data_IF_469615613485
#
_entry.id   IF_469615613485
#
_cell.length_a   1.000
_cell.length_b   1.000
_cell.length_c   1.000
_cell.angle_alpha   90.00
_cell.angle_beta   90.00
_cell.angle_gamma   90.00
#
_symmetry.space_group_name_H-M   'P 1'
#
loop_
_entity.id
_entity.type
_entity.pdbx_description
1 polymer ?
#
# COMPACT_ATOMS: atom_id res chain seq x y z
N UNK A 1 24.51 -29.37 -60.69
CA UNK A 1 23.56 -28.51 -60.45
C UNK A 1 23.43 -28.32 -58.60
N UNK A 2 23.78 -28.28 -58.00
CA UNK A 2 23.33 -28.03 -56.84
C UNK A 2 23.29 -26.69 -55.65
N UNK A 3 21.40 -27.14 -55.60
CA UNK A 3 20.76 -25.61 -55.52
C UNK A 3 21.08 -25.70 -53.57
N UNK A 4 21.64 -24.79 -52.95
CA UNK A 4 21.84 -24.94 -51.30
C UNK A 4 20.56 -23.67 -51.20
N UNK A 5 19.75 -24.29 -50.45
CA UNK A 5 18.83 -24.00 -49.65
C UNK A 5 19.30 -22.95 -48.16
N UNK A 6 19.51 -22.00 -48.49
CA UNK A 6 19.74 -20.95 -46.90
C UNK A 6 18.50 -20.86 -46.72
N UNK A 7 18.42 -21.40 -45.31
CA UNK A 7 17.71 -21.60 -43.59
C UNK A 7 17.76 -19.68 -43.41
N UNK A 8 17.01 -18.75 -43.57
CA UNK A 8 16.90 -17.72 -42.70
C UNK A 8 16.55 -17.57 -41.78
N UNK A 9 17.51 -18.11 -40.74
CA UNK A 9 17.00 -17.75 -38.69
C UNK A 9 16.56 -16.64 -38.59
N UNK A 10 15.34 -16.20 -38.62
CA UNK A 10 14.33 -15.17 -38.17
C UNK A 10 14.82 -15.36 -36.81
N UNK A 11 15.44 -14.41 -35.80
CA UNK A 11 15.68 -14.23 -34.65
C UNK A 11 14.34 -13.23 -34.35
N UNK A 12 13.89 -13.95 -33.48
CA UNK A 12 12.76 -12.81 -33.30
C UNK A 12 13.43 -12.06 -31.53
N UNK A 13 13.70 -10.73 -31.51
CA UNK A 13 14.34 -10.10 -30.53
C UNK A 13 13.11 -9.72 -29.80
N UNK A 14 12.87 -10.55 -28.59
CA UNK A 14 12.23 -10.53 -27.78
C UNK A 14 12.59 -8.41 -26.69
N UNK A 15 11.95 -7.46 -27.33
CA UNK A 15 12.38 -6.21 -26.28
C UNK A 15 11.63 -6.80 -25.47
N UNK A 16 12.37 -6.36 -24.60
CA UNK A 16 12.54 -6.62 -23.38
C UNK A 16 11.94 -5.52 -22.95
N UNK A 17 10.51 -4.83 -22.67
CA UNK A 17 9.91 -3.93 -22.41
C UNK A 17 10.43 -3.19 -21.31
N UNK A 18 10.63 -1.88 -21.14
CA UNK A 18 11.46 -1.32 -20.28
C UNK A 18 10.32 -1.06 -19.27
N UNK A 19 11.18 -1.93 -17.97
CA UNK A 19 10.38 -1.78 -16.51
C UNK A 19 9.98 -0.94 -16.22
N UNK A 20 9.21 0.47 -16.39
CA UNK A 20 9.08 1.05 -15.49
C UNK A 20 10.03 2.47 -15.93
N UNK A 21 9.69 3.16 -16.65
CA UNK A 21 10.48 4.86 -15.87
C UNK A 21 9.87 5.01 -14.94
N UNK A 22 10.74 5.61 -14.11
CA UNK A 22 10.65 5.77 -12.79
C UNK A 22 11.04 7.25 -12.63
N UNK A 23 9.47 8.05 -12.54
CA UNK A 23 9.88 9.59 -12.30
C UNK A 23 10.42 9.61 -10.79
N UNK A 24 11.68 10.32 -10.11
CA UNK A 24 11.47 11.02 -9.21
C UNK A 24 11.68 12.18 -9.19
N UNK A 25 11.03 12.91 -8.00
CA UNK A 25 10.37 14.36 -7.73
C UNK A 25 10.92 14.87 -5.99
N UNK A 26 10.42 15.80 -5.89
CA UNK A 26 10.09 16.51 -4.56
C UNK A 26 9.22 16.90 -3.89
N UNK A 27 8.43 16.19 -3.14
CA UNK A 27 7.63 16.97 -2.26
C UNK A 27 7.44 17.52 -1.24
N UNK A 28 7.66 18.97 -0.77
CA UNK A 28 8.50 19.48 0.68
C UNK A 28 9.19 19.34 0.87
N UNK A 29 10.18 18.80 0.07
CA UNK A 29 11.92 18.74 0.42
C UNK A 29 12.09 17.49 0.37
N UNK A 30 11.15 16.32 0.03
CA UNK A 30 10.81 15.20 0.68
C UNK A 30 10.81 14.37 -0.72
N UNK A 31 11.36 12.73 -0.86
CA UNK A 31 11.33 11.67 -2.02
C UNK A 31 9.97 11.69 -2.32
N UNK A 32 9.54 11.94 -3.74
CA UNK A 32 8.51 10.91 -4.29
C UNK A 32 8.79 10.15 -5.30
N UNK A 33 8.30 8.99 -5.76
CA UNK A 33 8.91 8.26 -6.80
C UNK A 33 7.45 7.89 -7.74
N UNK A 34 7.33 7.47 -8.79
CA UNK A 34 5.93 6.94 -9.89
C UNK A 34 6.84 6.06 -11.07
N UNK A 35 6.14 5.31 -11.08
CA UNK A 35 6.27 4.39 -11.99
C UNK A 35 4.95 4.72 -12.54
N UNK A 36 4.99 5.15 -13.85
CA UNK A 36 3.74 5.76 -14.50
C UNK A 36 3.33 4.44 -15.52
N UNK A 37 2.11 4.26 -15.53
CA UNK A 37 1.88 3.06 -16.92
C UNK A 37 1.97 3.34 -18.26
N UNK A 38 2.49 2.69 -19.08
CA UNK A 38 2.89 3.11 -20.17
C UNK A 38 1.67 3.46 -21.24
N UNK A 39 0.38 2.80 -21.02
CA UNK A 39 -0.95 3.30 -21.36
C UNK A 39 -2.02 3.55 -20.12
N UNK A 40 -1.67 4.83 -19.43
CA UNK A 40 -2.55 5.20 -18.47
C UNK A 40 -4.03 4.79 -19.17
N UNK A 41 -4.88 4.09 -18.04
CA UNK A 41 -6.20 4.11 -17.92
C UNK A 41 -6.79 5.29 -17.93
N UNK A 42 -8.14 5.53 -18.33
CA UNK A 42 -9.12 7.12 -18.18
C UNK A 42 -9.16 7.32 -16.89
N UNK A 43 -9.27 8.31 -16.35
CA UNK A 43 -8.68 9.04 -15.25
C UNK A 43 -7.35 9.04 -14.17
N UNK A 44 -6.45 8.33 -15.22
CA UNK A 44 -5.52 8.06 -14.61
C UNK A 44 -5.02 7.70 -13.35
N UNK A 45 -5.91 6.37 -13.12
CA UNK A 45 -5.88 5.16 -11.91
C UNK A 45 -4.42 5.15 -11.22
N UNK A 46 -4.41 5.01 -10.03
CA UNK A 46 -2.71 4.80 -9.46
C UNK A 46 -3.01 3.96 -7.59
N UNK A 47 -1.76 3.06 -8.23
CA UNK A 47 -1.75 2.97 -6.52
C UNK A 47 -0.66 3.60 -5.41
N UNK A 48 -0.83 3.62 -4.51
CA UNK A 48 -0.26 4.88 -3.54
C UNK A 48 0.28 3.45 -2.72
N UNK A 49 1.29 3.33 -2.45
CA UNK A 49 2.47 2.81 -1.93
C UNK A 49 3.24 2.94 -0.95
N UNK A 50 3.37 2.55 0.48
CA UNK A 50 3.88 2.76 1.41
C UNK A 50 3.97 1.54 2.44
N UNK A 51 5.98 1.43 3.03
CA UNK A 51 6.36 2.98 3.22
C UNK A 51 6.88 3.62 1.94
N UNK A 52 8.03 3.12 1.53
CA UNK A 52 8.77 3.80 0.52
C UNK A 52 9.00 3.02 -0.72
N UNK A 53 8.45 3.64 -1.76
CA UNK A 53 8.61 2.86 -3.05
C UNK A 53 10.44 3.09 -3.57
N UNK A 54 11.31 2.17 -3.97
CA UNK A 54 12.36 2.61 -3.96
C UNK A 54 13.61 2.76 -3.43
N UNK A 55 12.70 2.87 -1.74
CA UNK A 55 13.97 2.63 -0.22
C UNK A 55 13.97 1.77 0.50
N UNK A 56 14.63 0.59 -0.19
CA UNK A 56 14.67 -1.18 0.33
C UNK A 56 14.01 -2.09 0.10
N UNK A 57 12.57 -1.34 -0.28
CA UNK A 57 12.08 -2.77 -1.03
C UNK A 57 12.16 -2.47 -2.58
N UNK A 58 12.37 -3.75 -3.03
CA UNK A 58 12.83 -3.84 -4.86
C UNK A 58 11.48 -3.94 -5.60
N UNK A 59 11.35 -3.37 -6.16
CA UNK A 59 10.07 -3.27 -7.48
C UNK A 59 9.63 -4.90 -7.89
N UNK A 60 11.05 -5.54 -7.65
CA UNK A 60 11.34 -6.71 -8.00
C UNK A 60 10.02 -7.79 -7.20
N UNK A 61 9.70 -7.45 -6.40
CA UNK A 61 9.17 -8.52 -5.20
C UNK A 61 8.25 -7.82 -5.07
N UNK A 62 7.59 -6.54 -5.95
CA UNK A 62 6.58 -6.41 -6.08
C UNK A 62 5.79 -6.59 -7.36
N UNK A 63 6.27 -7.23 -8.52
CA UNK A 63 6.51 -7.53 -9.71
C UNK A 63 5.31 -8.13 -9.97
N UNK A 64 4.38 -9.24 -9.21
CA UNK A 64 3.11 -9.31 -9.75
C UNK A 64 2.54 -8.83 -9.73
N UNK A 65 1.83 -7.92 -8.62
CA UNK A 65 0.80 -6.60 -8.60
C UNK A 65 1.01 -5.89 -9.33
N UNK A 66 2.66 -5.17 -9.55
CA UNK A 66 3.03 -4.35 -10.21
C UNK A 66 2.71 -4.30 -12.05
N UNK A 67 2.94 -5.51 -12.48
CA UNK A 67 2.85 -5.94 -13.85
C UNK A 67 1.22 -5.85 -14.03
N UNK A 68 0.40 -6.94 -13.15
CA UNK A 68 -0.77 -6.03 -13.34
C UNK A 68 -1.70 -4.61 -13.46
N UNK A 69 -0.93 -4.15 -12.70
CA UNK A 69 -1.17 -2.53 -12.54
C UNK A 69 -0.82 -1.90 -13.78
N UNK A 70 0.54 -2.25 -14.53
CA UNK A 70 0.89 -1.85 -15.72
C UNK A 70 -0.19 -2.07 -16.84
N UNK A 71 -0.23 -3.56 -16.96
CA UNK A 71 -1.54 -4.19 -17.80
C UNK A 71 -2.76 -2.93 -17.52
N UNK A 72 -3.00 -2.76 -16.63
CA UNK A 72 -4.27 -2.34 -16.04
C UNK A 72 -4.32 -1.23 -16.20
N UNK A 73 -3.25 -0.28 -16.87
CA UNK A 73 -2.80 1.31 -17.07
C UNK A 73 -3.19 2.18 -15.61
N UNK A 74 -2.63 1.66 -14.72
CA UNK A 74 -2.40 1.88 -13.50
C UNK A 74 -1.00 2.06 -12.85
N UNK A 75 -1.26 3.51 -12.25
CA UNK A 75 -0.03 3.74 -11.82
C UNK A 75 0.71 3.81 -10.47
N UNK A 76 1.94 3.14 -10.32
CA UNK A 76 2.04 2.83 -8.86
C UNK A 76 3.26 4.34 -8.46
N UNK A 77 3.02 4.97 -7.29
CA UNK A 77 3.79 5.86 -6.91
C UNK A 77 3.70 5.62 -5.06
N UNK A 78 4.62 6.23 -4.61
CA UNK A 78 5.35 6.00 -3.42
C UNK A 78 6.12 7.82 -2.91
N UNK A 79 5.68 7.80 -1.40
CA UNK A 79 6.38 9.11 -0.78
C UNK A 79 7.16 8.38 0.11
N UNK A 80 8.19 9.47 0.47
CA UNK A 80 9.27 8.70 1.11
C UNK A 80 9.52 9.78 2.88
N UNK A 81 8.71 8.89 3.74
CA UNK A 81 8.83 10.40 4.98
C UNK A 81 9.53 9.60 6.18
N UNK A 82 10.30 7.99 5.80
CA UNK A 82 10.89 7.61 6.23
C UNK A 82 10.13 6.65 7.76
N UNK A 83 10.57 6.29 8.54
CA UNK A 83 9.93 5.60 9.50
C UNK A 83 8.84 5.90 10.62
N UNK A 84 7.64 6.56 10.13
CA UNK A 84 6.54 7.10 10.38
C UNK A 84 5.73 6.28 11.32
N UNK A 85 4.73 6.44 12.03
CA UNK A 85 3.88 5.35 12.41
C UNK A 85 2.45 6.23 12.63
N UNK A 86 2.03 7.24 11.27
CA UNK A 86 0.89 7.49 11.15
C UNK A 86 0.63 8.20 11.81
N UNK A 87 1.44 8.86 12.89
CA UNK A 87 0.64 10.67 13.16
C UNK A 87 0.12 11.47 12.79
N UNK A 88 -0.74 12.58 13.40
CA UNK A 88 -1.03 13.58 12.35
C UNK A 88 -0.09 14.45 11.44
N UNK A 89 1.19 14.87 12.39
CA UNK A 89 1.49 15.72 11.14
C UNK A 89 2.43 14.54 9.71
N UNK A 90 2.47 13.31 10.07
CA UNK A 90 2.93 12.43 8.75
C UNK A 90 1.57 12.57 7.88
N UNK A 91 0.04 12.23 8.31
CA UNK A 91 -0.72 12.14 7.72
C UNK A 91 -0.83 13.45 6.91
N UNK A 92 -0.87 14.72 7.49
CA UNK A 92 -0.75 16.15 6.62
C UNK A 92 0.55 15.99 5.50
N UNK A 93 1.52 15.65 5.79
CA UNK A 93 2.62 15.33 4.64
C UNK A 93 2.09 14.53 3.45
N UNK A 94 1.90 13.32 3.74
CA UNK A 94 1.12 12.46 2.81
C UNK A 94 -0.21 13.62 2.17
N UNK A 95 -0.90 14.46 2.99
CA UNK A 95 -1.47 14.94 2.04
C UNK A 95 -0.74 15.80 1.19
N UNK A 96 -0.56 16.70 1.41
CA UNK A 96 0.80 16.85 0.17
C UNK A 96 1.43 16.35 -0.85
N UNK A 97 1.50 14.85 -0.42
CA UNK A 97 2.07 14.02 -1.64
C UNK A 97 0.80 13.66 -2.24
N UNK A 98 -0.28 13.38 -1.95
CA UNK A 98 -1.92 13.79 -2.91
C UNK A 98 -2.47 14.76 -3.35
N UNK A 99 -2.05 15.91 -2.90
CA UNK A 99 -2.55 16.75 -3.67
C UNK A 99 -0.98 17.41 -4.82
N UNK A 100 -0.16 16.54 -4.77
CA UNK A 100 0.85 17.16 -5.92
C UNK A 100 0.26 15.67 -7.21
N UNK A 101 -0.24 14.77 -6.61
CA UNK A 101 -0.69 13.65 -7.51
C UNK A 101 -1.55 14.28 -8.20
N UNK A 102 -2.63 14.50 -7.46
CA UNK A 102 -3.72 15.00 -8.47
C UNK A 102 -3.30 16.56 -8.81
N UNK A 103 -2.51 17.26 -8.95
CA UNK A 103 -2.09 18.26 -9.85
C UNK A 103 -1.86 17.68 -10.90
N UNK A 104 -0.38 16.51 -10.71
CA UNK A 104 -0.36 15.74 -11.74
C UNK A 104 -1.01 14.91 -12.50
N UNK A 105 -2.26 15.32 -12.69
CA UNK A 105 -3.84 14.53 -13.30
C UNK A 105 -4.02 13.37 -13.13
N UNK A 106 -3.59 12.88 -12.35
CA UNK A 106 -4.14 11.93 -11.74
C UNK A 106 -5.48 11.60 -10.84
N UNK A 107 -5.94 10.40 -10.65
CA UNK A 107 -7.11 10.42 -10.07
C UNK A 107 -7.43 10.79 -8.57
N UNK A 108 -8.39 11.45 -8.44
CA UNK A 108 -8.41 11.91 -6.57
C UNK A 108 -8.80 11.05 -5.56
N UNK A 109 -9.32 9.79 -5.96
CA UNK A 109 -9.16 8.46 -5.50
C UNK A 109 -8.06 7.15 -5.67
N UNK A 110 -6.71 7.30 -4.82
CA UNK A 110 -5.73 7.04 -4.83
C UNK A 110 -6.31 5.26 -4.33
N UNK A 111 -5.92 3.80 -4.83
CA UNK A 111 -5.69 2.41 -4.15
C UNK A 111 -4.57 2.57 -3.38
N UNK A 112 -4.95 2.64 -1.80
CA UNK A 112 -4.07 2.66 -0.87
C UNK A 112 -3.07 0.96 -0.21
N UNK A 113 -1.60 0.92 -0.83
CA UNK A 113 -1.25 -0.28 -0.52
C UNK A 113 -0.35 -0.20 0.81
N UNK A 114 -0.38 -0.33 2.32
CA UNK A 114 0.00 -0.58 3.01
C UNK A 114 0.93 -1.67 3.27
N UNK A 115 2.02 -1.82 3.07
CA UNK A 115 3.16 -2.99 3.65
C UNK A 115 3.44 -2.56 5.41
N UNK A 116 3.57 -3.59 6.18
CA UNK A 116 3.88 -3.73 7.70
C UNK A 116 3.49 -2.71 7.82
N UNK A 117 4.58 -1.80 8.73
CA UNK A 117 4.43 0.04 9.36
C UNK A 117 3.78 0.51 8.09
N UNK A 118 3.76 0.39 6.90
CA UNK A 118 2.61 1.51 5.67
C UNK A 118 1.35 0.91 6.13
N UNK A 119 0.70 0.20 6.19
CA UNK A 119 -0.58 -0.46 6.88
C UNK A 119 -1.21 0.94 7.84
N UNK A 120 -0.19 1.30 8.90
CA UNK A 120 -0.71 2.34 9.84
C UNK A 120 -0.40 3.65 8.82
N UNK A 121 0.48 3.55 8.19
CA UNK A 121 0.97 5.31 7.58
C UNK A 121 -0.48 5.53 5.87
N UNK A 122 -0.79 4.58 5.65
CA UNK A 122 -1.99 4.47 4.67
C UNK A 122 -3.28 4.41 5.36
N UNK A 123 -3.65 3.84 6.63
CA UNK A 123 -4.65 3.62 7.14
C UNK A 123 -4.77 4.94 8.07
N UNK A 124 -4.26 5.82 8.76
CA UNK A 124 -4.36 6.58 9.39
C UNK A 124 -4.95 8.20 8.64
N UNK A 125 -4.33 7.92 6.93
CA UNK A 125 -4.43 9.11 5.87
C UNK A 125 -6.00 8.61 5.59
N UNK A 126 -6.51 8.00 5.20
CA UNK A 126 -7.53 7.16 4.64
C UNK A 126 -8.94 7.49 5.51
N UNK A 127 -8.63 7.02 7.14
CA UNK A 127 -9.75 7.13 7.84
C UNK A 127 -9.89 9.10 8.05
N UNK A 128 -9.14 10.01 7.72
CA UNK A 128 -9.25 11.25 7.55
C UNK A 128 -9.52 11.75 6.13
N UNK A 129 -9.29 10.93 5.65
CA UNK A 129 -9.69 11.63 4.22
C UNK A 129 -10.54 10.21 3.51
N UNK A 130 -11.51 9.99 3.47
CA UNK A 130 -12.44 8.86 3.02
C UNK A 130 -13.02 8.95 1.81
N UNK A 131 -13.25 10.64 1.27
CA UNK A 131 -13.66 10.66 0.48
C UNK A 131 -12.82 10.64 -0.65
N UNK A 132 -11.43 10.58 -0.25
CA UNK A 132 -10.51 10.37 -1.42
C UNK A 132 -9.74 9.27 -1.77
N UNK A 133 -10.53 7.99 -0.91
CA UNK A 133 -9.92 6.88 -0.99
C UNK A 133 -10.85 5.93 -1.95
N UNK A 134 -9.72 4.91 -3.15
CA UNK A 134 -10.38 3.96 -4.10
C UNK A 134 -10.90 2.85 -3.38
N UNK A 135 -10.15 2.48 -3.01
CA UNK A 135 -9.52 0.86 -2.15
C UNK A 135 -8.27 1.12 -0.99
N UNK A 136 -8.35 -0.22 -0.05
CA UNK A 136 -7.54 -0.07 0.65
C UNK A 136 -7.11 -1.75 0.79
N UNK A 137 -5.25 -1.90 0.69
CA UNK A 137 -5.19 -3.15 0.26
C UNK A 137 -3.81 -2.93 2.00
N UNK A 138 -3.76 -4.46 2.67
CA UNK A 138 -2.68 -4.56 3.44
C UNK A 138 -1.51 -6.06 2.83
N UNK A 139 -0.56 -5.61 3.30
CA UNK A 139 0.31 -6.45 3.21
C UNK A 139 1.10 -6.83 4.43
N UNK A 140 0.46 -7.82 5.36
CA UNK A 140 1.01 -7.90 6.80
C UNK A 140 1.18 -7.01 7.54
N UNK A 141 0.15 -5.86 7.40
CA UNK A 141 0.04 -4.41 7.90
C UNK A 141 -0.13 -4.50 9.42
N UNK A 142 0.69 -3.15 9.91
CA UNK A 142 0.43 -2.86 11.11
C UNK A 142 -0.95 -1.76 10.64
N UNK A 143 -1.69 -2.41 11.79
CA UNK A 143 -3.37 -1.46 11.90
C UNK A 143 -3.37 -0.93 13.21
N UNK A 144 -2.64 -1.17 14.26
CA UNK A 144 -3.07 -1.32 15.76
C UNK A 144 -2.44 -0.34 16.48
N UNK A 145 -2.33 0.75 16.84
CA UNK A 145 -1.18 1.43 17.68
C UNK A 145 -1.00 0.50 19.15
N UNK A 146 -1.60 -0.01 19.54
CA UNK A 146 -1.67 -0.84 20.58
C UNK A 146 -0.58 -1.44 20.71
N UNK A 147 -0.58 -2.54 19.34
CA UNK A 147 0.18 -3.96 18.70
C UNK A 147 1.72 -3.67 18.51
N UNK A 148 2.37 -3.63 17.96
CA UNK A 148 3.45 -3.41 17.12
C UNK A 148 4.31 -1.92 17.74
N UNK A 149 3.30 -0.85 17.08
CA UNK A 149 4.11 0.20 17.79
C UNK A 149 4.65 0.73 18.98
N UNK A 150 3.59 0.55 19.93
CA UNK A 150 3.71 1.10 21.63
C UNK A 150 4.54 -0.44 22.19
N UNK A 151 4.53 -1.59 21.64
CA UNK A 151 4.92 -2.30 21.92
C UNK A 151 6.50 -2.53 21.98
N UNK A 152 6.58 -2.39 20.48
CA UNK A 152 8.61 -3.03 19.92
C UNK A 152 8.89 -1.50 19.05
N UNK A 153 8.22 -0.66 19.52
CA UNK A 153 8.50 1.03 18.76
C UNK A 153 8.35 1.88 19.57
N UNK A 154 8.49 1.95 20.58
CA UNK A 154 7.83 2.93 21.23
C UNK A 154 8.08 4.63 21.62
N UNK A 155 9.42 4.59 22.19
CA UNK A 155 10.19 5.40 21.65
C UNK A 155 10.29 6.25 20.95
N UNK A 156 9.99 5.83 19.24
CA UNK A 156 10.24 6.44 18.56
C UNK A 156 8.30 6.62 17.99
N UNK A 157 7.60 5.65 18.67
CA UNK A 157 6.02 6.23 17.92
C UNK A 157 5.76 7.43 19.08
N UNK A 158 6.01 7.37 20.30
CA UNK A 158 6.11 8.67 21.35
C UNK A 158 6.89 10.15 20.69
N UNK A 159 8.14 9.83 19.97
CA UNK A 159 8.22 11.28 19.35
C UNK A 159 7.69 11.29 18.06
N UNK A 160 7.12 10.07 17.33
CA UNK A 160 6.15 11.12 16.29
C UNK A 160 5.08 11.79 16.33
N UNK A 161 4.49 11.29 17.65
CA UNK A 161 3.07 11.50 18.36
C UNK A 161 3.20 13.01 18.79
N UNK A 162 4.65 13.60 19.39
CA UNK A 162 4.73 14.69 20.27
C UNK A 162 4.37 14.72 21.54
N UNK A 163 4.28 13.33 22.46
CA UNK A 163 3.04 12.98 23.23
C UNK A 163 3.84 11.86 24.06
N UNK A 164 3.60 12.21 25.78
CA UNK A 164 4.02 10.89 26.35
C UNK A 164 3.13 9.82 26.34
N UNK A 165 3.83 8.83 27.17
CA UNK A 165 3.27 7.28 26.96
C UNK A 165 1.26 7.97 27.29
N UNK A 166 1.51 8.54 28.91
CA UNK A 166 0.22 8.36 29.21
C UNK A 166 -0.66 9.86 28.32
N UNK A 167 -0.35 10.35 28.00
CA UNK A 167 -0.97 11.26 26.58
C UNK A 167 -1.61 10.17 25.17
N UNK A 168 -0.78 9.46 25.01
CA UNK A 168 -0.86 8.93 24.02
C UNK A 168 -1.90 7.79 24.74
N UNK A 169 -2.09 6.98 25.39
CA UNK A 169 -3.01 6.02 25.94
C UNK A 169 -4.28 6.39 26.25
N UNK A 170 -4.17 7.27 26.53
CA UNK A 170 -5.41 8.09 26.99
C UNK A 170 -6.56 8.33 25.77
N UNK A 171 -5.42 9.22 24.79
CA UNK A 171 -6.18 9.83 23.24
C UNK A 171 -5.95 8.62 22.24
N UNK A 172 -5.66 7.52 22.34
CA UNK A 172 -5.41 6.23 21.74
C UNK A 172 -6.39 6.05 20.86
N UNK A 173 -7.99 5.89 21.03
CA UNK A 173 -9.32 5.78 20.06
C UNK A 173 -8.82 7.16 19.14
N UNK A 174 -8.70 8.00 19.53
CA UNK A 174 -8.37 9.09 18.51
C UNK A 174 -8.06 8.93 17.14
N UNK A 175 -6.54 8.18 16.98
CA UNK A 175 -5.54 7.93 16.48
C UNK A 175 -5.41 6.25 15.80
N UNK A 176 -5.94 5.63 16.63
CA UNK A 176 -6.46 4.54 16.23
C UNK A 176 -6.79 3.75 15.07
N UNK A 177 -6.32 3.45 14.30
CA UNK A 177 -7.25 2.69 12.96
C UNK A 177 -8.42 2.10 12.86
N UNK A 178 -8.61 0.77 13.81
CA UNK A 178 -9.24 -0.04 14.27
C UNK A 178 -10.53 1.15 15.24
N UNK A 179 -10.25 1.75 15.72
CA UNK A 179 -11.02 2.75 15.98
C UNK A 179 -11.87 4.15 15.47
N UNK A 180 -11.45 4.19 14.25
CA UNK A 180 -11.66 5.51 13.06
C UNK A 180 -12.08 4.99 11.87
N UNK A 181 -13.13 4.12 11.38
CA UNK A 181 -13.43 3.02 10.36
C UNK A 181 -14.53 3.85 9.86
N UNK A 182 -15.44 4.21 10.63
CA UNK A 182 -17.15 4.89 10.56
C UNK A 182 -16.81 5.59 9.23
N UNK A 183 -16.14 6.61 8.68
CA UNK A 183 -16.14 7.36 7.56
C UNK A 183 -15.67 6.40 6.09
N UNK A 184 -14.75 5.33 6.40
CA UNK A 184 -14.24 4.57 5.20
C UNK A 184 -15.92 3.69 5.20
N UNK A 185 -16.02 3.14 6.11
CA UNK A 185 -17.12 2.17 5.77
C UNK A 185 -18.96 3.09 5.01
N UNK A 186 -18.64 4.06 5.79
CA UNK A 186 -19.91 4.86 5.11
C UNK A 186 -19.85 5.47 3.56
N UNK A 187 -18.27 5.54 3.36
CA UNK A 187 -18.13 5.50 2.01
C UNK A 187 -17.84 4.28 1.22
N UNK A 188 -17.95 2.87 2.14
CA UNK A 188 -18.50 1.48 1.44
C UNK A 188 -16.49 1.57 0.28
N UNK A 189 -15.44 2.04 1.09
CA UNK A 189 -14.31 1.38 0.56
C UNK A 189 -14.17 0.52 0.53
N UNK A 190 -13.85 -0.64 -0.31
CA UNK A 190 -13.43 -2.37 -0.07
C UNK A 190 -11.87 -2.17 0.35
N UNK A 191 -12.06 -3.01 0.61
CA UNK A 191 -10.14 -3.80 1.68
C UNK A 191 -9.86 -5.16 1.21
N UNK A 192 -8.76 -4.88 1.27
CA UNK A 192 -7.80 -6.60 1.15
C UNK A 192 -7.25 -6.34 1.85
N UNK A 193 -6.00 -7.74 2.92
CA UNK A 193 -5.33 -7.89 3.51
C UNK A 193 -4.86 -9.27 3.49
N UNK A 194 -3.38 -9.73 3.24
CA UNK A 194 -2.36 -10.92 3.11
C UNK A 194 -2.03 -10.75 4.12
N UNK A 195 -2.19 -11.63 5.03
CA UNK A 195 -1.51 -11.99 6.46
C UNK A 195 -1.03 -13.42 6.72
N UNK A 196 0.31 -13.50 7.51
CA UNK A 196 0.43 -15.29 7.79
C UNK A 196 0.30 -15.27 9.22
N UNK A 197 -0.63 -16.52 9.60
CA UNK A 197 -1.01 -16.60 11.12
C UNK A 197 0.25 -17.25 12.06
N UNK A 198 1.23 -17.46 11.72
CA UNK A 198 2.54 -17.36 12.61
C UNK A 198 3.31 -15.84 12.51
N UNK A 199 2.47 -14.71 12.13
CA UNK A 199 3.49 -13.65 12.64
C UNK A 199 3.49 -13.28 14.20
N UNK A 200 4.65 -13.24 14.60
CA UNK A 200 4.80 -12.92 15.81
C UNK A 200 4.93 -11.33 16.26
N UNK A 201 5.76 -10.72 14.75
CA UNK A 201 6.11 -9.39 15.10
C UNK A 201 4.72 -8.29 15.14
N UNK A 202 3.91 -8.71 14.08
CA UNK A 202 2.84 -7.72 13.82
C UNK A 202 1.77 -9.29 13.89
N UNK A 203 1.27 -9.58 15.16
CA UNK A 203 0.23 -10.32 15.29
C UNK A 203 -0.94 -10.19 14.54
N UNK A 204 -1.41 -11.12 13.77
CA UNK A 204 -2.71 -11.07 12.81
C UNK A 204 -4.04 -10.58 13.44
N UNK A 205 -3.93 -11.34 14.57
CA UNK A 205 -5.22 -11.21 15.29
C UNK A 205 -5.12 -9.52 15.81
N UNK A 206 -4.28 -9.37 16.53
CA UNK A 206 -4.12 -8.05 17.09
C UNK A 206 -4.01 -6.92 15.93
N UNK A 207 -3.80 -7.21 14.55
CA UNK A 207 -4.05 -6.07 13.42
C UNK A 207 -4.85 -6.60 12.56
N UNK A 208 -5.10 -7.30 11.68
CA UNK A 208 -5.71 -7.32 10.51
C UNK A 208 -7.21 -7.93 10.83
N UNK A 209 -6.77 -8.69 11.71
CA UNK A 209 -8.60 -9.53 12.08
C UNK A 209 -8.99 -8.54 13.17
N UNK A 210 -8.38 -7.57 14.13
CA UNK A 210 -9.48 -6.40 14.45
C UNK A 210 -9.76 -5.82 13.84
N UNK A 211 -8.93 -4.92 12.76
CA UNK A 211 -9.22 -4.00 11.64
C UNK A 211 -10.83 -4.72 11.01
N UNK A 212 -10.55 -5.82 10.66
CA UNK A 212 -11.75 -6.48 9.75
C UNK A 212 -13.16 -6.71 10.75
N UNK A 213 -13.11 -7.40 12.00
CA UNK A 213 -14.34 -7.67 12.66
C UNK A 213 -15.27 -6.12 12.47
N UNK A 214 -14.13 -5.16 13.22
CA UNK A 214 -14.53 -3.77 13.33
C UNK A 214 -15.40 -3.35 12.11
N UNK A 215 -14.77 -3.26 10.43
CA UNK A 215 -14.95 -2.75 9.72
C UNK A 215 -16.17 -3.60 9.09
N UNK A 216 -16.61 -4.87 9.72
CA UNK A 216 -17.23 -5.71 8.88
C UNK A 216 -19.30 -5.41 10.05
N UNK A 217 -18.48 -5.31 11.46
CA UNK A 217 -19.38 -4.45 12.04
C UNK A 217 -20.26 -3.05 12.00
N UNK A 218 -19.41 -2.64 10.85
CA UNK A 218 -19.92 -0.94 10.18
C UNK A 218 -20.49 -1.16 8.73
N UNK A 219 -20.68 -2.83 8.71
CA UNK A 219 -21.08 -2.70 7.24
C UNK A 219 -20.00 -2.57 5.97
N UNK A 220 -18.93 -2.27 6.58
CA UNK A 220 -17.88 -2.47 5.63
C UNK A 220 -17.66 -4.30 4.87
N UNK A 221 -17.20 -3.87 3.16
CA UNK A 221 -16.43 -5.40 2.76
C UNK A 221 -14.84 -5.47 3.42
N UNK A 222 -14.36 -6.07 3.63
CA UNK A 222 -13.19 -6.58 3.60
C UNK A 222 -12.61 -8.17 3.38
N UNK A 223 -11.80 -8.42 2.62
CA UNK A 223 -11.25 -9.57 2.28
C UNK A 223 -10.00 -9.95 3.20
N UNK A 224 -10.01 -11.14 3.39
CA UNK A 224 -8.74 -11.21 4.29
C UNK A 224 -8.15 -12.65 3.70
N UNK A 225 -6.78 -13.00 3.20
CA UNK A 225 -5.74 -14.18 3.17
C UNK A 225 -5.21 -14.07 4.21
N UNK A 226 -5.44 -14.96 4.28
CA UNK A 226 -4.46 -15.77 5.90
C UNK A 226 -3.82 -16.79 4.88
N UNK A 227 -2.47 -16.86 5.43
CA UNK A 227 -1.12 -17.55 4.50
C UNK A 227 -0.83 -18.73 5.03
N UNK A 228 -0.83 -19.85 6.11
CA UNK A 228 -0.51 -20.71 6.84
C UNK A 228 0.90 -21.10 6.71
N UNK A 229 1.16 -20.88 8.24
CA UNK A 229 2.86 -21.12 8.34
C UNK A 229 3.68 -20.33 8.50
N UNK A 230 3.15 -19.16 7.89
CA UNK A 230 3.76 -17.45 7.24
C UNK A 230 4.10 -16.62 8.45
N UNK A 231 5.43 -16.03 8.59
CA UNK A 231 5.71 -15.24 9.74
C UNK A 231 5.61 -13.77 9.01
N UNK A 232 6.50 -13.13 9.45
CA UNK A 232 6.55 -11.08 9.10
C UNK A 232 7.93 -11.43 7.99
N UNK A 233 7.87 -11.84 6.91
CA UNK A 233 8.79 -12.05 6.41
C UNK A 233 8.22 -11.37 4.39
N UNK A 234 9.58 -10.92 3.74
CA UNK A 234 9.26 -10.37 2.48
C UNK A 234 9.50 -12.03 2.45
N UNK A 235 8.65 -12.34 1.13
CA UNK A 235 8.61 -13.80 0.48
C UNK A 235 6.87 -13.63 -0.98
N UNK A 236 6.81 -14.70 -1.84
CA UNK A 236 6.24 -14.50 -2.76
C UNK A 236 4.52 -15.06 -2.32
N UNK A 237 5.09 -15.52 -1.07
CA UNK A 237 3.14 -16.11 -0.48
C UNK A 237 2.79 -14.98 -0.44
N UNK A 238 3.06 -13.78 -0.04
CA UNK A 238 2.61 -12.36 0.78
C UNK A 238 2.84 -11.53 -1.19
N UNK A 239 3.64 -11.10 -1.67
CA UNK A 239 3.49 -10.66 -2.88
C UNK A 239 3.19 -10.87 -4.26
N UNK A 240 3.44 -12.35 -4.05
CA UNK A 240 2.52 -13.10 -5.77
C UNK A 240 1.51 -13.61 -5.20
N UNK A 241 0.81 -12.84 -4.33
CA UNK A 241 -0.89 -13.02 -4.23
C UNK A 241 -1.75 -13.23 -4.91
N UNK A 242 -2.13 -13.97 -5.75
CA UNK A 242 -3.09 -13.98 -6.80
C UNK A 242 -4.46 -13.36 -6.70
N UNK A 243 -4.58 -13.43 -5.30
CA UNK A 243 -6.42 -12.83 -4.58
C UNK A 243 -6.18 -11.50 -4.79
N UNK A 244 -4.74 -10.58 -4.15
CA UNK A 244 -4.87 -9.20 -4.44
C UNK A 244 -4.77 -8.84 -5.42
N UNK A 245 -4.02 -9.71 -6.51
CA UNK A 245 -4.27 -8.61 -8.36
C UNK A 245 -5.66 -9.07 -8.41
N UNK A 246 -6.42 -10.10 -8.35
CA UNK A 246 -7.88 -9.64 -8.46
C UNK A 246 -8.47 -8.70 -8.27
N UNK A 247 -8.57 -8.63 -6.35
CA UNK A 247 -9.01 -7.45 -5.89
C UNK A 247 -8.50 -6.42 -6.67
N UNK A 248 -7.26 -5.92 -6.97
CA UNK A 248 -6.99 -4.52 -7.49
C UNK A 248 -8.02 -4.39 -8.74
N UNK A 249 -7.47 -5.68 -9.26
CA UNK A 249 -8.02 -5.06 -10.73
C UNK A 249 -9.77 -5.48 -11.02
N UNK A 250 -10.34 -6.10 -10.12
CA UNK A 250 -12.24 -5.97 -10.53
C UNK A 250 -12.89 -5.02 -9.26
N UNK A 251 -12.56 -5.16 -7.74
CA UNK A 251 -13.21 -4.11 -6.66
C UNK A 251 -12.12 -2.61 -6.49
N UNK A 252 -11.36 -2.31 -7.34
CA UNK A 252 -11.04 -1.00 -7.68
C UNK A 252 -11.02 -0.40 -8.40
N UNK A 253 -11.71 -1.06 -9.93
CA UNK A 253 -11.98 -0.13 -11.08
C UNK A 253 -12.87 1.06 -10.97
#
# INVERSE_FOLDING_TARGET
MTQFLRLAVLTLAVAASPLFAAETFLVDGRKAVIHAAAKPADGRPWLWYAPALGGGVSIVQHKLYADACQQAGIAIAGYDLGEVRGAPKSAAQFSKFYDEMVKRGYSPKPILLGQSRGGMMTLTWAFRNPDKVKAWIGIYPVCNLASWPLKNSKVQTLADFEMTESELTFRLKEFNPPDNLAGLAAAKIPMFAVHGDTDIVVPHQDNTLLLKTRYEALGGKFTVKIVPGEGHKVGPSFFACPELVTFLLNDCK
#
